data_IF_329562865750
#
_entry.id   IF_329562865750
#
_cell.length_a   1.000
_cell.length_b   1.000
_cell.length_c   1.000
_cell.angle_alpha   90.00
_cell.angle_beta   90.00
_cell.angle_gamma   90.00
#
_symmetry.space_group_name_H-M   'P 1'
#
loop_
_entity.id
_entity.type
_entity.pdbx_description
1 polymer ?
#
# COMPACT_ATOMS: atom_id res chain seq x y z
N UNK A 1 5.95 2.37 -16.82
CA UNK A 1 5.96 1.61 -15.83
C UNK A 1 4.88 1.58 -14.84
N UNK A 2 4.03 1.06 -14.73
CA UNK A 2 2.84 0.37 -13.96
C UNK A 2 3.37 0.06 -12.30
N UNK A 3 2.69 0.70 -11.26
CA UNK A 3 2.60 1.40 -9.92
C UNK A 3 1.72 0.48 -9.14
N UNK A 4 1.89 -0.66 -8.18
CA UNK A 4 0.10 -1.19 -7.85
C UNK A 4 -0.03 -0.56 -6.55
N UNK A 5 -1.19 -0.74 -5.86
CA UNK A 5 -1.67 -0.01 -4.81
C UNK A 5 -1.64 -1.06 -3.59
N UNK A 6 -0.58 -1.60 -2.75
CA UNK A 6 -0.60 -2.70 -2.37
C UNK A 6 -1.95 -2.31 -0.93
N UNK A 7 -2.46 -3.43 -0.52
CA UNK A 7 -3.69 -3.50 0.79
C UNK A 7 -4.13 -4.51 1.59
N UNK A 8 -3.66 -5.62 2.68
CA UNK A 8 -3.89 -6.17 3.20
C UNK A 8 -3.03 -6.67 4.49
N UNK A 9 -3.85 -7.39 5.65
CA UNK A 9 -2.94 -7.62 7.32
C UNK A 9 -2.20 -8.41 7.19
N UNK A 10 -1.32 -8.57 8.45
CA UNK A 10 -0.33 -9.68 8.93
C UNK A 10 -0.08 -9.58 10.23
N UNK A 11 0.64 -10.63 10.85
CA UNK A 11 1.09 -10.33 11.72
C UNK A 11 2.76 -10.10 12.02
N UNK A 12 3.19 -9.67 13.49
CA UNK A 12 4.62 -9.16 13.97
C UNK A 12 5.28 -10.21 14.69
N UNK A 13 6.63 -10.57 14.83
CA UNK A 13 7.94 -9.40 14.08
C UNK A 13 7.80 -9.18 12.96
N UNK A 14 7.46 -7.97 12.48
CA UNK A 14 7.82 -6.94 10.79
C UNK A 14 9.23 -7.20 11.43
N UNK A 15 10.02 -7.77 10.65
CA UNK A 15 11.09 -7.64 10.50
C UNK A 15 11.18 -6.19 9.17
N UNK A 16 12.08 -5.34 9.38
CA UNK A 16 12.25 -4.47 8.44
C UNK A 16 13.06 -4.86 7.25
N UNK A 17 12.00 -5.94 7.00
CA UNK A 17 12.44 -6.99 5.27
C UNK A 17 10.88 -7.94 5.15
N UNK A 18 10.08 -7.97 5.89
CA UNK A 18 8.52 -8.38 5.34
C UNK A 18 7.72 -8.14 6.25
N UNK A 19 6.04 -8.44 5.82
CA UNK A 19 4.90 -8.79 6.19
C UNK A 19 4.71 -10.52 6.75
N UNK A 20 5.89 -11.01 7.36
CA UNK A 20 6.27 -12.25 7.93
C UNK A 20 5.81 -11.68 8.98
N UNK A 21 5.49 -12.42 10.44
CA UNK A 21 5.83 -12.69 11.53
C UNK A 21 7.38 -13.90 11.59
N UNK A 22 8.41 -13.16 12.61
CA UNK A 22 9.91 -13.27 13.01
C UNK A 22 9.27 -14.76 13.60
N UNK A 23 8.51 -14.93 14.10
CA UNK A 23 7.90 -16.14 14.78
C UNK A 23 6.63 -16.95 14.39
N UNK A 24 6.92 -18.66 14.86
CA UNK A 24 6.04 -19.29 14.10
C UNK A 24 4.58 -18.78 14.56
N UNK A 25 3.90 -17.69 14.12
CA UNK A 25 2.31 -17.69 14.47
C UNK A 25 1.48 -19.06 14.41
N UNK A 26 1.26 -19.20 15.62
CA UNK A 26 -0.27 -20.22 15.66
C UNK A 26 -1.90 -19.88 15.05
N UNK A 27 -1.76 -18.64 14.46
CA UNK A 27 -3.12 -17.79 14.78
C UNK A 27 -3.22 -17.85 12.73
N UNK A 28 -4.25 -18.83 12.36
CA UNK A 28 -4.94 -18.95 11.03
C UNK A 28 -5.46 -17.89 10.72
N UNK A 29 -5.60 -17.18 9.60
CA UNK A 29 -7.11 -16.65 9.15
C UNK A 29 -7.84 -17.44 8.41
N UNK A 30 -8.50 -17.78 9.11
CA UNK A 30 -9.75 -18.90 8.34
C UNK A 30 -10.08 -17.86 7.05
N UNK A 31 -11.09 -16.93 6.98
CA UNK A 31 -11.77 -16.11 6.51
C UNK A 31 -11.53 -15.15 5.97
N UNK A 32 -11.64 -14.14 4.84
CA UNK A 32 -11.69 -12.99 4.48
C UNK A 32 -12.80 -12.25 3.79
N UNK A 33 -13.40 -11.25 4.16
CA UNK A 33 -14.48 -10.94 2.88
C UNK A 33 -14.31 -9.56 2.78
N UNK A 34 -13.32 -8.74 1.89
CA UNK A 34 -13.54 -7.69 1.28
C UNK A 34 -14.33 -6.67 0.71
N UNK A 35 -15.28 -6.05 0.72
CA UNK A 35 -16.35 -5.34 0.46
C UNK A 35 -15.41 -3.95 0.23
N UNK A 36 -15.01 -3.36 -1.43
CA UNK A 36 -14.91 -2.02 -1.81
C UNK A 36 -15.79 -1.77 -2.85
N UNK A 37 -16.24 -0.78 -2.51
CA UNK A 37 -16.94 0.41 -2.85
C UNK A 37 -15.86 1.23 -3.79
N UNK A 38 -16.34 1.20 -4.98
CA UNK A 38 -14.96 2.04 -5.80
C UNK A 38 -15.52 3.41 -6.30
N UNK A 39 -15.40 4.66 -6.45
CA UNK A 39 -15.21 5.76 -7.29
C UNK A 39 -14.16 6.72 -7.75
N UNK A 40 -14.82 7.07 -8.40
CA UNK A 40 -13.80 7.36 -9.81
C UNK A 40 -12.26 8.14 -9.58
N UNK A 41 -12.14 8.95 -8.19
CA UNK A 41 -11.56 9.35 -7.59
C UNK A 41 -11.06 8.57 -5.88
N UNK A 42 -11.45 7.82 -5.60
CA UNK A 42 -11.80 7.04 -3.87
C UNK A 42 -12.25 5.72 -3.81
N UNK A 43 -11.31 5.52 -3.15
CA UNK A 43 -12.05 4.08 -2.54
C UNK A 43 -12.40 3.87 -1.34
N UNK A 44 -13.94 3.52 -0.87
CA UNK A 44 -14.13 2.88 0.51
C UNK A 44 -14.22 1.46 0.85
N UNK A 45 -13.25 0.71 1.58
CA UNK A 45 -13.29 -0.65 1.89
C UNK A 45 -13.49 -0.76 3.04
N UNK A 46 -13.99 -2.23 3.43
CA UNK A 46 -14.51 -3.04 4.66
C UNK A 46 -14.05 -4.42 4.20
N UNK A 47 -12.95 -4.66 5.22
CA UNK A 47 -12.32 -6.00 5.26
C UNK A 47 -12.60 -6.72 6.39
N UNK A 48 -13.43 -7.55 6.27
CA UNK A 48 -13.68 -9.13 8.11
C UNK A 48 -12.84 -10.01 7.51
N UNK A 49 -12.46 -10.31 8.83
CA UNK A 49 -11.08 -11.18 9.23
C UNK A 49 -11.23 -12.16 10.04
N UNK A 50 -11.40 -13.73 9.92
CA UNK A 50 -12.18 -14.80 10.62
C UNK A 50 -10.49 -14.85 11.20
N UNK A 51 -10.03 -15.03 12.33
CA UNK A 51 -8.95 -15.74 12.90
C UNK A 51 -9.25 -16.52 13.85
N UNK A 52 -8.34 -17.82 13.61
CA UNK A 52 -8.06 -18.68 14.83
C UNK A 52 -7.14 -19.32 15.16
N UNK A 53 -7.01 -19.04 16.61
CA UNK A 53 -5.88 -19.69 17.63
C UNK A 53 -5.70 -21.25 17.38
N UNK A 54 -4.48 -21.66 16.78
CA UNK A 54 -4.52 -23.08 16.94
C UNK A 54 -3.51 -23.51 18.61
N UNK A 55 -3.25 -22.57 19.12
CA UNK A 55 -2.16 -22.65 20.13
C UNK A 55 -2.23 -22.21 21.30
N UNK A 56 -1.71 -21.94 22.43
CA UNK A 56 -2.04 -21.71 23.52
C UNK A 56 -2.25 -19.94 23.48
N UNK A 57 -2.91 -20.15 24.57
CA UNK A 57 -3.50 -18.19 24.59
C UNK A 57 -1.91 -17.64 24.46
N UNK A 58 -2.23 -16.39 23.51
CA UNK A 58 -1.10 -15.32 23.39
C UNK A 58 -1.57 -14.41 22.53
N UNK A 59 -0.94 -13.23 22.92
CA UNK A 59 -1.16 -11.95 22.56
C UNK A 59 -0.17 -11.40 21.15
N UNK A 60 -0.35 -11.21 20.26
CA UNK A 60 -0.13 -10.95 18.97
C UNK A 60 0.36 -9.27 18.38
N UNK A 61 0.76 -8.32 17.91
CA UNK A 61 0.92 -7.43 16.95
C UNK A 61 0.14 -7.54 15.65
N UNK A 62 -0.82 -7.35 14.90
CA UNK A 62 -1.80 -6.70 14.35
C UNK A 62 -1.31 -6.03 13.37
N UNK A 63 -1.12 -6.05 11.84
CA UNK A 63 -0.59 -5.14 11.22
C UNK A 63 -1.60 -4.74 10.07
N UNK A 64 -2.08 -3.92 9.92
CA UNK A 64 -2.72 -3.02 8.26
C UNK A 64 -1.72 -2.23 7.92
N UNK A 65 -1.47 -2.25 6.63
CA UNK A 65 -0.65 -1.35 5.65
C UNK A 65 -0.44 0.08 5.73
N UNK A 66 0.45 0.71 5.82
CA UNK A 66 0.00 2.49 5.66
C UNK A 66 -0.20 2.87 4.39
N UNK A 67 -0.90 2.93 4.15
CA UNK A 67 -1.82 3.11 2.60
C UNK A 67 -0.73 4.05 1.79
N UNK A 68 -0.39 5.01 1.88
CA UNK A 68 0.20 6.16 2.01
C UNK A 68 1.63 5.92 1.19
N UNK A 69 2.18 4.96 1.43
CA UNK A 69 3.38 4.25 0.67
C UNK A 69 3.15 4.44 -0.58
N UNK A 70 1.67 3.57 -0.84
CA UNK A 70 1.31 3.06 -1.94
C UNK A 70 0.80 4.07 -3.45
N UNK A 71 0.76 5.91 -3.18
CA UNK A 71 0.12 6.36 -4.06
C UNK A 71 1.48 7.23 -4.76
N UNK A 72 1.88 6.89 -5.68
CA UNK A 72 3.03 7.93 -6.05
C UNK A 72 2.05 8.72 -7.38
N UNK A 73 2.78 9.77 -7.23
CA UNK A 73 2.65 11.48 -7.71
C UNK A 73 0.83 11.60 -7.92
N UNK A 74 0.51 12.17 -6.20
CA UNK A 74 -1.06 13.24 -6.39
C UNK A 74 -0.12 14.37 -5.72
N UNK A 75 0.17 15.25 -6.68
CA UNK A 75 0.73 16.53 -5.56
C UNK A 75 -0.80 17.16 -5.43
N UNK A 76 -0.69 17.79 -3.86
CA UNK A 76 -1.76 17.93 -3.57
C UNK A 76 -2.84 17.31 -2.06
N UNK A 77 -2.31 16.05 -2.04
CA UNK A 77 -2.47 15.14 -1.28
C UNK A 77 -1.59 14.33 -0.62
N UNK A 78 -0.13 14.96 -0.53
CA UNK A 78 0.52 14.42 0.15
C UNK A 78 1.34 14.86 1.78
N UNK A 79 0.29 13.81 2.51
CA UNK A 79 1.28 14.52 4.14
C UNK A 79 0.14 13.53 4.73
N UNK A 80 -1.21 13.30 4.41
CA UNK A 80 -2.62 12.95 5.61
C UNK A 80 -1.91 10.99 5.72
N UNK A 81 -1.41 10.83 7.02
CA UNK A 81 -2.06 10.21 7.59
C UNK A 81 -3.59 9.53 6.99
N UNK A 82 -3.68 8.11 6.97
CA UNK A 82 -4.96 8.07 6.39
C UNK A 82 -5.62 7.23 7.68
N UNK A 83 -5.11 7.09 9.05
CA UNK A 83 -5.67 6.95 10.51
C UNK A 83 -6.95 7.13 10.32
N UNK A 84 -6.68 8.29 10.45
CA UNK A 84 -8.29 9.29 10.35
C UNK A 84 -9.50 8.69 10.24
N UNK A 85 -9.30 8.37 8.60
CA UNK A 85 -10.07 7.61 7.80
C UNK A 85 -10.11 5.83 8.45
N UNK A 86 -9.74 5.92 9.40
CA UNK A 86 -9.97 4.00 9.49
C UNK A 86 -9.89 3.68 10.75
N UNK A 87 -10.79 2.88 10.25
CA UNK A 87 -11.24 2.10 11.66
C UNK A 87 -11.21 0.82 11.69
N UNK A 88 -10.86 0.54 12.95
CA UNK A 88 -10.20 -1.07 13.46
C UNK A 88 -11.25 -1.82 14.31
N UNK A 89 -11.25 -2.68 14.30
CA UNK A 89 -13.07 -3.49 15.28
C UNK A 89 -12.32 -4.73 15.41
N UNK A 90 -12.04 -5.37 16.84
CA UNK A 90 -11.80 -6.57 17.41
C UNK A 90 -12.74 -7.33 18.09
N UNK A 91 -13.51 -8.02 17.72
CA UNK A 91 -14.76 -8.41 17.60
C UNK A 91 -16.19 -7.16 17.52
N UNK A 92 -16.27 -7.07 18.75
CA UNK A 92 -17.45 -5.83 18.81
C UNK A 92 -16.64 -4.55 19.06
N UNK A 93 -15.31 -4.52 19.92
CA UNK A 93 -14.81 -3.45 20.20
C UNK A 93 -13.94 -2.56 19.18
N UNK A 94 -14.31 -1.23 19.05
CA UNK A 94 -13.32 -0.28 18.23
C UNK A 94 -11.86 -0.31 19.08
N UNK A 95 -11.16 -0.34 18.26
CA UNK A 95 -9.65 0.54 18.70
C UNK A 95 -9.39 1.48 18.62
N UNK A 96 -9.16 2.42 19.63
CA UNK A 96 -9.20 3.62 19.90
C UNK A 96 -7.74 3.93 18.85
N UNK A 97 -7.70 5.27 17.63
CA UNK A 97 -6.69 5.80 17.57
C UNK A 97 -5.36 5.61 17.81
N UNK A 98 -5.70 5.90 19.12
CA UNK A 98 -4.18 6.57 20.01
C UNK A 98 -3.82 4.97 20.25
N UNK A 99 -4.22 3.65 20.45
CA UNK A 99 -3.66 2.58 20.25
C UNK A 99 -3.28 2.08 19.06
N UNK A 100 -3.44 3.06 18.00
CA UNK A 100 -2.89 2.45 16.58
C UNK A 100 -1.20 2.58 16.46
N UNK A 101 -0.17 2.34 16.34
CA UNK A 101 1.11 3.35 16.42
C UNK A 101 1.56 2.34 14.82
N UNK A 102 2.82 3.30 14.88
CA UNK A 102 4.05 3.20 13.53
C UNK A 102 4.62 2.50 14.22
N UNK A 103 5.78 1.65 13.87
CA UNK A 103 7.02 1.22 14.59
C UNK A 103 7.88 2.27 14.44
N UNK A 104 8.79 2.48 15.55
CA UNK A 104 9.38 3.76 15.58
C UNK A 104 10.80 3.40 14.52
N UNK A 105 11.13 2.27 14.23
CA UNK A 105 12.11 2.05 13.15
C UNK A 105 11.72 2.56 11.43
N UNK A 106 9.86 2.26 11.40
CA UNK A 106 9.93 2.60 10.16
C UNK A 106 9.88 4.46 10.48
N UNK A 107 9.08 5.19 11.46
CA UNK A 107 9.36 6.35 11.46
C UNK A 107 10.92 7.12 11.36
N UNK A 108 11.68 6.52 11.92
CA UNK A 108 12.77 6.82 11.46
C UNK A 108 13.41 6.51 10.22
N UNK A 109 13.22 5.60 9.50
CA UNK A 109 13.19 5.81 8.39
C UNK A 109 12.42 6.53 7.40
N UNK A 110 11.17 6.95 7.67
CA UNK A 110 10.83 8.05 6.95
C UNK A 110 11.41 9.27 6.98
N UNK A 111 11.84 9.69 8.10
CA UNK A 111 12.43 10.43 8.48
C UNK A 111 13.67 11.00 7.62
N UNK A 112 14.27 9.95 7.60
CA UNK A 112 15.52 10.05 7.26
C UNK A 112 15.59 10.10 5.26
N UNK A 113 14.23 9.53 4.64
CA UNK A 113 13.53 9.59 3.10
C UNK A 113 13.44 11.06 3.12
N UNK A 114 12.61 12.01 4.36
CA UNK A 114 12.27 13.40 3.69
C UNK A 114 13.85 14.30 3.89
N UNK A 115 14.34 13.43 4.88
CA UNK A 115 16.01 14.46 4.71
C UNK A 115 16.50 14.40 3.71
N UNK A 116 16.67 13.36 3.08
CA UNK A 116 17.60 13.08 1.95
C UNK A 116 16.60 13.48 1.04
N UNK A 117 15.49 13.83 0.21
CA UNK A 117 14.18 14.26 -0.67
C UNK A 117 15.14 16.20 -0.41
N UNK A 118 14.87 16.31 0.93
CA UNK A 118 14.52 17.96 0.91
C UNK A 118 16.91 17.99 0.89
N UNK A 119 17.74 17.56 0.97
CA UNK A 119 19.00 17.30 0.83
C UNK A 119 19.33 17.93 -0.97
N UNK A 120 18.47 16.68 -1.50
CA UNK A 120 18.65 16.77 -3.41
C UNK A 120 18.36 17.99 -3.58
N UNK A 121 16.80 18.57 -3.08
CA UNK A 121 15.95 19.13 -3.85
C UNK A 121 17.21 20.84 -3.76
N UNK A 122 17.78 20.94 -2.35
CA UNK A 122 18.20 21.91 -2.35
C UNK A 122 19.82 21.93 -3.21
N UNK A 123 19.88 20.99 -3.31
CA UNK A 123 21.63 20.32 -4.10
C UNK A 123 21.23 21.05 -6.05
N UNK A 124 19.86 20.33 -6.21
CA UNK A 124 19.71 20.34 -7.76
C UNK A 124 19.38 21.73 -7.57
N UNK A 125 18.63 22.70 -7.10
CA UNK A 125 18.53 24.02 -7.04
C UNK A 125 19.74 24.48 -7.15
N UNK A 126 20.87 24.08 -6.07
CA UNK A 126 21.58 25.12 -6.03
C UNK A 126 22.66 25.13 -7.66
N UNK A 127 23.01 23.85 -7.93
CA UNK A 127 23.53 23.27 -9.22
C UNK A 127 22.74 23.99 -10.37
N UNK A 128 21.07 23.97 -10.36
CA UNK A 128 20.54 24.71 -11.85
C UNK A 128 20.66 26.43 -11.23
N UNK A 129 20.49 26.41 -10.59
CA UNK A 129 20.55 28.48 -10.75
C UNK A 129 22.30 28.59 -10.95
N UNK A 130 23.36 27.84 -10.34
CA UNK A 130 24.95 28.54 -10.82
C UNK A 130 24.65 28.24 -12.54
N UNK A 131 24.38 27.07 -12.55
CA UNK A 131 24.47 26.41 -14.42
C UNK A 131 23.39 27.80 -15.29
N UNK A 132 22.22 28.22 -14.68
CA UNK A 132 21.60 29.17 -15.29
C UNK A 132 22.34 30.55 -15.29
N UNK A 133 23.31 30.96 -14.60
CA UNK A 133 23.77 31.92 -14.34
C UNK A 133 25.55 31.87 -15.46
N UNK A 134 25.80 30.74 -15.97
CA UNK A 134 26.90 30.47 -17.12
C UNK A 134 25.73 30.43 -18.32
N UNK A 135 24.90 29.78 -18.48
CA UNK A 135 24.06 29.70 -19.86
C UNK A 135 23.03 30.41 -19.89
N UNK A 136 22.47 31.33 -18.99
CA UNK A 136 21.73 32.14 -19.11
C UNK A 136 20.16 31.69 -19.47
N UNK A 137 19.92 29.90 -19.77
CA UNK A 137 18.43 29.48 -20.46
C UNK A 137 18.92 27.94 -19.69
N UNK A 138 17.71 27.37 -19.92
CA UNK A 138 17.90 25.62 -19.77
C UNK A 138 17.63 25.52 -21.11
N UNK A 139 18.52 25.44 -21.69
CA UNK A 139 18.96 25.08 -23.57
C UNK A 139 19.68 24.00 -23.50
N UNK A 140 19.77 23.00 -24.50
CA UNK A 140 20.66 21.66 -24.47
C UNK A 140 21.66 21.65 -23.58
N UNK A 141 22.71 22.32 -23.62
CA UNK A 141 23.81 22.45 -22.92
C UNK A 141 23.89 22.35 -21.43
N UNK A 142 23.06 23.27 -20.92
CA UNK A 142 22.64 23.18 -19.54
C UNK A 142 22.14 21.58 -19.32
N UNK A 143 21.36 21.38 -20.33
CA UNK A 143 20.58 20.61 -19.86
C UNK A 143 22.06 19.02 -19.88
N UNK A 144 22.53 19.10 -20.86
CA UNK A 144 23.64 18.20 -20.37
C UNK A 144 24.60 18.56 -18.99
N UNK A 145 25.15 19.41 -18.88
CA UNK A 145 25.85 20.10 -17.90
C UNK A 145 25.27 19.55 -16.84
N UNK A 146 23.72 20.19 -16.36
CA UNK A 146 23.08 19.68 -15.30
C UNK A 146 23.21 18.06 -14.76
N UNK A 147 22.83 17.33 -15.95
CA UNK A 147 22.46 15.73 -15.90
C UNK A 147 23.53 15.33 -15.19
N UNK A 148 25.21 15.75 -16.45
CA UNK A 148 26.30 15.45 -16.06
C UNK A 148 27.25 15.47 -14.29
N UNK A 149 26.37 16.75 -13.91
CA UNK A 149 26.53 16.75 -12.46
C UNK A 149 25.83 16.36 -11.66
N UNK A 150 24.69 16.05 -12.12
CA UNK A 150 23.69 14.73 -11.04
C UNK A 150 23.88 13.35 -11.44
N UNK A 151 24.63 13.10 -12.20
CA UNK A 151 25.05 11.87 -12.54
C UNK A 151 26.25 11.51 -11.53
N UNK A 152 27.23 12.62 -11.97
CA UNK A 152 28.28 12.38 -10.55
C UNK A 152 28.26 12.68 -9.27
N UNK A 153 27.37 13.37 -8.97
CA UNK A 153 27.26 13.43 -7.60
C UNK A 153 26.43 12.30 -6.88
N UNK A 154 25.51 11.83 -7.80
CA UNK A 154 24.55 10.50 -7.27
C UNK A 154 25.12 9.33 -6.98
N UNK A 155 26.89 9.23 -7.88
CA UNK A 155 27.66 8.51 -7.39
C UNK A 155 28.63 8.60 -6.62
N UNK A 156 28.79 9.72 -6.34
CA UNK A 156 29.69 10.04 -5.13
C UNK A 156 29.49 10.58 -3.89
N UNK A 157 28.16 10.85 -4.42
CA UNK A 157 27.44 11.52 -2.30
C UNK A 157 27.38 10.22 -1.36
N UNK A 158 27.83 9.96 -0.90
CA UNK A 158 27.36 8.61 0.49
C UNK A 158 26.54 9.49 1.64
N UNK A 159 26.41 10.64 1.34
CA UNK A 159 25.35 10.66 2.82
C UNK A 159 24.39 10.18 3.33
N UNK A 160 23.37 9.78 2.01
CA UNK A 160 22.10 8.92 2.36
C UNK A 160 22.56 7.86 1.72
N UNK A 161 23.51 7.36 1.57
CA UNK A 161 23.87 5.98 0.81
C UNK A 161 23.09 4.79 1.77
N UNK A 162 22.97 4.96 2.78
CA UNK A 162 22.02 4.28 3.94
C UNK A 162 20.42 3.79 3.33
N UNK A 163 20.24 5.45 3.33
CA UNK A 163 18.37 5.23 2.55
C UNK A 163 18.61 5.29 1.20
N UNK A 164 19.29 5.67 0.01
CA UNK A 164 19.17 4.96 -1.14
C UNK A 164 19.41 3.27 -1.16
N UNK A 165 19.84 2.75 -0.57
CA UNK A 165 19.97 1.37 -0.25
C UNK A 165 18.50 0.76 0.44
N UNK A 166 18.25 1.57 1.62
CA UNK A 166 17.13 1.12 2.17
C UNK A 166 15.93 1.60 1.34
N UNK A 167 15.64 2.52 0.94
CA UNK A 167 14.79 3.18 -0.33
C UNK A 167 14.42 2.28 -1.49
N UNK A 168 15.60 1.46 -2.01
CA UNK A 168 15.63 0.82 -3.22
C UNK A 168 14.95 -0.65 -2.71
N UNK A 169 15.33 -0.98 -1.11
CA UNK A 169 15.08 -2.63 -0.67
C UNK A 169 13.45 -2.29 -0.45
N UNK A 170 13.03 -1.28 -0.19
CA UNK A 170 11.00 -0.62 0.25
C UNK A 170 10.64 -0.97 -0.79
N UNK A 171 11.05 -0.08 -1.99
CA UNK A 171 10.56 0.43 -3.17
C UNK A 171 10.65 -0.98 -4.18
N UNK A 172 11.77 -1.25 -4.01
CA UNK A 172 11.52 -2.89 -5.29
C UNK A 172 11.50 -4.32 -4.24
N UNK A 173 12.24 -4.31 -2.98
CA UNK A 173 11.46 -5.44 -2.42
C UNK A 173 10.40 -5.51 -1.51
N UNK A 174 9.30 -4.75 -1.62
CA UNK A 174 8.09 -4.03 -1.52
C UNK A 174 7.28 -4.76 -0.35
N UNK A 175 8.40 -5.36 0.61
CA UNK A 175 7.91 -6.36 1.86
C UNK A 175 8.20 -5.51 3.44
N UNK A 176 8.14 -4.15 3.21
CA UNK A 176 8.68 -3.51 4.34
C UNK A 176 7.50 -2.18 3.98
N UNK A 177 6.53 -2.17 4.43
CA UNK A 177 5.67 -0.87 4.33
C UNK A 177 5.36 -0.68 6.11
N UNK A 178 5.30 0.69 6.35
CA UNK A 178 5.12 0.78 8.21
C UNK A 178 3.14 0.30 8.13
N UNK A 179 3.29 -0.54 9.20
CA UNK A 179 1.48 -1.17 9.22
C UNK A 179 1.34 0.06 10.63
N UNK A 180 0.09 0.43 10.65
CA UNK A 180 -0.80 0.42 11.52
C UNK A 180 -1.31 -0.49 12.39
N UNK A 181 -0.08 -0.79 13.52
CA UNK A 181 0.06 -1.52 14.90
C UNK A 181 -1.23 -1.94 15.58
N UNK A 182 -1.47 -2.87 16.32
CA UNK A 182 -2.30 -2.84 17.52
C UNK A 182 -1.90 -4.47 17.89
N UNK A 183 -2.35 -4.46 19.48
CA UNK A 183 -2.41 -5.62 19.82
C UNK A 183 -4.03 -6.38 20.02
N UNK A 184 -3.56 -8.16 20.01
CA UNK A 184 -4.70 -8.71 19.53
C UNK A 184 -4.60 -9.87 20.22
N UNK A 185 -5.58 -10.44 21.50
CA UNK A 185 -5.35 -11.40 22.75
C UNK A 185 -6.07 -12.65 21.73
N UNK A 186 -5.27 -13.55 21.65
CA UNK A 186 -6.18 -14.76 21.27
C UNK A 186 -6.33 -15.74 22.55
N UNK A 187 -7.56 -16.20 23.25
CA UNK A 187 -7.59 -17.74 23.70
C UNK A 187 -7.19 -18.66 22.87
N UNK A 188 -6.97 -19.94 23.35
CA UNK A 188 -6.35 -21.42 22.94
C UNK A 188 -7.99 -21.62 22.21
N UNK A 189 -7.50 -22.19 20.88
CA UNK A 189 -9.01 -22.12 19.90
C UNK A 189 -10.09 -21.44 19.65
N UNK A 190 -10.12 -20.08 20.13
CA UNK A 190 -10.82 -18.91 19.89
C UNK A 190 -10.61 -18.74 18.62
N UNK A 191 -11.98 -17.94 18.39
CA UNK A 191 -12.00 -17.59 16.53
C UNK A 191 -11.99 -16.23 16.81
N UNK A 192 -11.95 -14.74 16.61
CA UNK A 192 -11.75 -14.01 16.79
C UNK A 192 -11.85 -13.45 15.27
N UNK A 193 -13.21 -12.18 15.04
CA UNK A 193 -13.26 -11.63 14.05
C UNK A 193 -11.97 -9.93 13.79
N UNK A 194 -11.87 -9.38 12.98
CA UNK A 194 -11.04 -8.39 13.30
C UNK A 194 -11.55 -7.37 11.65
N UNK A 195 -12.17 -6.56 12.32
CA UNK A 195 -12.94 -6.00 11.31
C UNK A 195 -11.88 -4.34 10.88
N UNK A 196 -11.45 -3.88 9.50
CA UNK A 196 -11.11 -2.65 8.95
C UNK A 196 -12.05 -1.89 8.13
N UNK A 197 -12.29 -0.72 8.51
CA UNK A 197 -13.22 0.19 7.11
C UNK A 197 -11.74 1.70 6.92
N UNK A 198 -11.47 1.27 6.00
CA UNK A 198 -10.87 2.58 5.32
C UNK A 198 -11.29 3.21 4.15
N UNK A 199 -10.81 4.69 3.84
CA UNK A 199 -11.31 5.31 2.82
C UNK A 199 -9.45 5.78 2.35
N UNK A 200 -9.66 5.52 0.98
CA UNK A 200 -8.41 5.68 0.05
C UNK A 200 -8.34 6.29 -0.87
N UNK A 201 -7.46 6.99 -1.46
CA UNK A 201 -7.65 7.74 -3.07
C UNK A 201 -7.91 6.55 -4.01
N UNK A 202 -7.90 6.69 -5.09
CA UNK A 202 -7.42 6.19 -6.04
C UNK A 202 -6.25 5.82 -6.73
N UNK A 203 -5.48 4.97 -7.28
CA UNK A 203 -4.53 4.87 -7.91
C UNK A 203 -4.38 5.66 -9.23
N UNK A 204 -3.60 5.90 -9.66
CA UNK A 204 -2.95 6.98 -10.89
C UNK A 204 -1.87 6.64 -11.75
N UNK A 205 -1.84 6.02 -13.12
CA UNK A 205 -0.99 5.75 -13.88
C UNK A 205 -0.33 6.40 -14.07
N UNK A 206 1.15 6.69 -13.75
CA UNK A 206 2.14 7.87 -14.80
C UNK A 206 1.83 8.39 -16.26
N UNK A 207 1.89 9.27 -15.89
CA UNK A 207 1.40 10.04 -17.19
C UNK A 207 -0.17 9.78 -18.01
N UNK A 208 -0.93 8.92 -17.28
CA UNK A 208 -2.13 8.10 -18.11
C UNK A 208 -3.35 9.03 -17.00
N UNK A 209 -4.52 8.69 -17.95
CA UNK A 209 -5.77 8.97 -16.93
C UNK A 209 -6.18 8.25 -16.28
N UNK A 210 -5.37 6.71 -16.78
CA UNK A 210 -6.10 5.13 -16.33
C UNK A 210 -5.84 5.75 -14.71
N UNK A 211 -7.12 5.05 -13.98
CA UNK A 211 -6.88 4.84 -12.32
C UNK A 211 -7.20 3.40 -11.97
N UNK A 212 -6.68 3.19 -11.01
CA UNK A 212 -7.21 1.85 -10.69
C UNK A 212 -7.15 1.57 -8.80
N UNK A 213 -7.77 0.72 -8.73
CA UNK A 213 -7.96 -0.02 -7.20
C UNK A 213 -7.09 -1.43 -7.64
N UNK A 214 -6.79 -1.29 -6.33
CA UNK A 214 -5.73 -2.69 -5.79
C UNK A 214 -5.82 -3.27 -4.33
N UNK A 215 -5.97 -4.49 -4.18
CA UNK A 215 -5.94 -4.79 -2.86
C UNK A 215 -4.87 -6.44 -2.54
N UNK A 216 -4.26 -6.36 -2.06
CA UNK A 216 -3.16 -7.53 -1.30
C UNK A 216 -4.20 -8.54 -0.89
N UNK A 217 -3.53 -9.32 -1.58
CA UNK A 217 -3.85 -11.27 -0.60
C UNK A 217 -2.30 -11.39 0.01
N UNK A 218 -1.55 -11.09 -0.61
CA UNK A 218 -0.29 -11.99 -0.89
C UNK A 218 0.43 -11.72 0.71
N UNK A 219 0.07 -10.78 1.49
CA UNK A 219 -0.07 -10.46 3.28
C UNK A 219 -0.36 -11.76 3.99
N UNK A 220 -1.48 -12.07 3.47
CA UNK A 220 -1.75 -13.24 4.34
C UNK A 220 -1.22 -14.26 4.29
N UNK A 221 -0.16 -14.61 3.95
CA UNK A 221 0.92 -15.52 3.57
C UNK A 221 1.85 -15.53 4.78
N UNK A 222 1.64 -14.44 5.29
CA UNK A 222 2.20 -14.66 6.91
C UNK A 222 1.44 -14.95 8.10
N UNK A 223 0.57 -15.55 7.45
CA UNK A 223 -0.36 -16.70 8.90
C UNK A 223 -0.48 -18.34 9.05
N UNK A 224 -0.30 -18.65 9.62
CA UNK A 224 -0.74 -20.11 10.26
C UNK A 224 -1.40 -20.82 9.29
N UNK A 225 -1.16 -21.75 8.18
CA UNK A 225 -1.44 -22.11 7.41
C UNK A 225 -2.63 -21.71 6.40
N UNK A 226 -2.79 -21.72 5.23
CA UNK A 226 -3.49 -21.39 4.02
C UNK A 226 -5.18 -21.03 4.65
N UNK A 227 -5.42 -19.65 3.83
CA UNK A 227 -6.41 -18.98 4.07
C UNK A 227 -7.54 -20.02 3.86
N UNK A 228 -8.54 -20.33 4.49
CA UNK A 228 -9.47 -21.39 3.87
C UNK A 228 -10.88 -21.14 2.99
N UNK A 229 -11.17 -19.70 3.08
CA UNK A 229 -12.13 -18.81 1.99
C UNK A 229 -11.70 -17.41 2.05
N UNK A 230 -10.90 -16.91 0.99
CA UNK A 230 -11.02 -15.30 0.73
C UNK A 230 -12.13 -15.06 -0.23
N UNK A 231 -13.18 -13.88 -0.03
CA UNK A 231 -14.24 -13.08 -1.05
C UNK A 231 -13.40 -11.63 -1.14
N UNK A 232 -13.32 -11.39 -2.20
CA UNK A 232 -13.55 -9.71 -3.06
C UNK A 232 -14.27 -9.34 -3.80
N UNK A 233 -15.19 -8.39 -3.10
CA UNK A 233 -16.38 -7.76 -3.86
C UNK A 233 -15.77 -6.51 -4.44
N UNK A 234 -15.74 -6.01 -5.22
CA UNK A 234 -15.71 -4.69 -5.84
C UNK A 234 -16.53 -4.04 -6.39
N UNK A 235 -17.18 -2.89 -6.03
CA UNK A 235 -18.67 -2.43 -6.76
C UNK A 235 -18.80 -1.00 -7.41
N UNK A 236 -18.89 -0.21 -8.57
CA UNK A 236 -18.78 0.22 -8.66
C UNK A 236 -20.07 1.36 -8.56
N UNK A 237 -19.22 2.58 -8.42
CA UNK A 237 -20.68 3.38 -7.84
C UNK A 237 -21.08 4.81 -8.75
N UNK A 238 -19.79 5.30 -8.96
CA UNK A 238 -20.13 6.61 -10.12
C UNK A 238 -19.13 6.32 -11.21
N UNK A 239 -18.97 5.25 -11.83
CA UNK A 239 -18.59 4.72 -13.03
C UNK A 239 -19.34 3.67 -13.48
N UNK A 240 -19.17 3.54 -14.67
CA UNK A 240 -19.54 2.24 -15.99
C UNK A 240 -18.84 1.03 -15.84
N UNK A 241 -19.10 -0.23 -15.88
CA UNK A 241 -18.62 -1.32 -16.29
C UNK A 241 -17.47 -1.11 -17.67
N UNK A 242 -18.15 -0.55 -18.70
CA UNK A 242 -17.33 0.08 -19.72
C UNK A 242 -16.27 0.54 -19.81
N UNK A 243 -15.87 1.18 -18.98
CA UNK A 243 -15.32 2.11 -18.18
C UNK A 243 -13.43 0.98 -17.67
N UNK A 244 -14.67 0.26 -17.10
CA UNK A 244 -12.72 -0.65 -16.31
C UNK A 244 -11.87 -1.59 -18.16
N UNK A 245 -10.59 -1.23 -17.93
CA UNK A 245 -10.11 -1.53 -18.90
C UNK A 245 -8.94 -3.20 -18.84
N UNK A 246 -8.87 -3.58 -17.25
CA UNK A 246 -8.54 -4.23 -16.91
C UNK A 246 -8.93 -4.83 -15.54
N UNK A 247 -9.03 -6.38 -15.11
CA UNK A 247 -8.85 -7.01 -13.84
C UNK A 247 -8.04 -8.04 -13.61
N UNK A 248 -7.38 -7.77 -12.22
CA UNK A 248 -6.80 -9.19 -11.92
C UNK A 248 -7.41 -10.00 -10.41
N UNK A 249 -6.92 -11.24 -10.44
CA UNK A 249 -6.92 -12.37 -11.04
C UNK A 249 -7.95 -12.55 -12.60
N UNK A 250 -7.39 -13.39 -13.55
CA UNK A 250 -8.44 -13.17 -14.14
C UNK A 250 -10.04 -14.17 -14.40
N UNK A 251 -9.96 -15.34 -12.76
CA UNK A 251 -11.14 -15.67 -12.60
C UNK A 251 -12.38 -14.93 -12.21
N UNK A 252 -12.43 -13.55 -12.07
CA UNK A 252 -13.60 -12.98 -12.15
C UNK A 252 -14.83 -12.89 -12.28
N UNK A 253 -15.76 -12.96 -11.65
CA UNK A 253 -17.23 -12.69 -11.74
C UNK A 253 -17.78 -11.79 -12.01
N UNK A 254 -18.98 -11.34 -13.07
CA UNK A 254 -19.27 -10.14 -12.87
C UNK A 254 -21.43 -10.14 -12.64
N UNK A 255 -21.16 -9.56 -11.59
CA UNK A 255 -22.92 -9.35 -11.61
C UNK A 255 -22.68 -7.58 -12.19
N UNK A 256 -23.85 -7.65 -13.60
CA UNK A 256 -23.77 -6.44 -13.84
C UNK A 256 -24.90 -5.77 -13.94
N UNK A 257 -26.09 -6.13 -13.07
CA UNK A 257 -27.33 -5.35 -12.40
C UNK A 257 -26.83 -4.64 -11.44
N UNK A 258 -25.77 -5.47 -10.41
CA UNK A 258 -25.15 -4.53 -9.25
C UNK A 258 -23.91 -3.94 -9.61
N UNK A 259 -22.98 -3.71 -10.85
CA UNK A 259 -22.25 -3.31 -11.21
C UNK A 259 -20.76 -3.55 -10.51
N UNK A 260 -21.08 -5.61 -9.92
CA UNK A 260 -19.97 -5.91 -8.98
C UNK A 260 -19.15 -7.04 -9.58
N UNK A 261 -18.00 -6.52 -9.84
CA UNK A 261 -16.68 -7.79 -9.52
C UNK A 261 -16.04 -8.34 -8.03
N UNK A 262 -16.42 -9.55 -8.80
CA UNK A 262 -16.34 -10.71 -7.30
C UNK A 262 -14.92 -11.44 -7.58
N UNK A 263 -13.88 -11.69 -6.81
CA UNK A 263 -13.31 -12.94 -6.76
C UNK A 263 -13.30 -14.14 -5.54
N UNK A 264 -13.46 -15.48 -5.58
CA UNK A 264 -13.44 -16.14 -4.85
C UNK A 264 -12.30 -17.04 -4.58
N UNK A 265 -12.01 -17.06 -3.69
CA UNK A 265 -10.73 -18.25 -3.49
C UNK A 265 -10.91 -19.22 -1.94
N UNK A 266 -10.41 -20.49 -2.48
CA UNK A 266 -10.69 -21.42 -1.27
C UNK A 266 -9.26 -22.15 -1.20
N UNK A 267 -8.73 -22.80 0.07
CA UNK A 267 -8.10 -22.90 0.64
C UNK A 267 -6.89 -22.13 -0.29
N UNK A 268 -6.44 -21.05 0.21
CA UNK A 268 -5.63 -19.87 -0.47
C UNK A 268 -4.12 -19.76 0.37
N UNK A 269 -3.42 -20.07 -0.09
CA UNK A 269 -1.86 -20.40 -0.05
C UNK A 269 -1.39 -18.56 -0.77
N UNK A 270 -1.91 -17.72 -0.02
CA UNK A 270 -2.00 -16.39 -1.09
C UNK A 270 -0.34 -15.76 -1.74
N UNK A 271 -0.26 -15.41 -3.00
CA UNK A 271 0.57 -14.99 -3.87
C UNK A 271 0.68 -13.64 -4.26
N UNK A 272 1.35 -12.67 -5.15
CA UNK A 272 1.53 -11.54 -5.52
C UNK A 272 -0.06 -12.02 -6.86
N UNK A 273 0.21 -13.46 -7.62
CA UNK A 273 -0.80 -13.72 -8.11
C UNK A 273 -2.18 -13.67 -8.03
N UNK A 274 -2.67 -13.37 -6.90
CA UNK A 274 -3.93 -13.54 -6.10
C UNK A 274 -4.16 -12.21 -5.90
N UNK A 275 -3.32 -11.32 -5.52
CA UNK A 275 -3.77 -9.94 -5.63
C UNK A 275 -4.64 -9.43 -6.59
N UNK A 276 -5.36 -8.72 -6.13
CA UNK A 276 -6.98 -8.40 -6.93
C UNK A 276 -6.71 -6.49 -7.17
N UNK A 277 -6.61 -6.36 -8.87
CA UNK A 277 -6.62 -5.41 -9.42
C UNK A 277 -7.71 -4.76 -10.41
N UNK A 278 -7.75 -3.62 -10.17
CA UNK A 278 -9.40 -3.48 -11.56
C UNK A 278 -8.46 -2.01 -11.44
N UNK A 279 -8.51 -1.94 -12.53
CA UNK A 279 -8.05 -0.41 -13.78
C UNK A 279 -9.07 0.09 -14.91
N UNK A 280 -9.36 1.43 -14.93
CA UNK A 280 -10.58 1.51 -15.27
C UNK A 280 -10.30 3.64 -15.81
N UNK A 281 -10.87 3.99 -16.91
CA UNK A 281 -10.71 5.07 -17.44
C UNK A 281 -11.48 6.53 -16.80
N UNK A 282 -10.94 7.22 -16.16
CA UNK A 282 -11.70 8.42 -15.79
C UNK A 282 -12.48 8.99 -16.58
N UNK A 283 -13.58 9.43 -16.25
CA UNK A 283 -14.33 10.05 -17.11
C UNK A 283 -13.56 11.50 -17.90
N UNK A 284 -13.22 12.18 -16.56
CA UNK A 284 -12.52 13.70 -16.51
C UNK A 284 -11.09 13.88 -16.87
N UNK A 285 -10.66 14.85 -17.48
CA UNK A 285 -11.33 15.85 -18.83
C UNK A 285 -10.16 15.43 -19.79
N UNK A 286 -10.44 15.08 -20.91
CA UNK A 286 -9.94 15.52 -22.24
C UNK A 286 -10.18 17.06 -21.91
N UNK A 287 -8.72 17.38 -21.45
CA UNK A 287 -8.44 18.79 -22.18
C UNK A 287 -8.13 18.94 -23.21
N UNK A 288 -9.05 19.71 -24.13
CA UNK A 288 -8.65 19.91 -25.35
C UNK A 288 -7.99 21.08 -25.22
#
# INVERSE_FOLDING_TARGET
MVVSTWADIAPNPIQLKSIMPNEACSVQMVSETVNAKLYNDSSIVECVFTMKNWGKESTIEVGFPEMTFYHWSMKGLYGDDISPFMDVYVGSEKIDQQRLYIPQAAKDLQHRIMLSNRYRDSLYKAYGDSLLLIYGTKNRDYTIAFKGIIDYYLHVDTTFSDVKSSFERLLFNRRNIPFYVWDVTFKALEHVTIKVTYKAPCGMKYRDSARYFYYILSTGAGWYKSIEKATVHATLMDFDMNSVSQTKPSNVRLDTNKKTYTWNFVNLEPTEADNVYIEYNSPEKRKK
#
